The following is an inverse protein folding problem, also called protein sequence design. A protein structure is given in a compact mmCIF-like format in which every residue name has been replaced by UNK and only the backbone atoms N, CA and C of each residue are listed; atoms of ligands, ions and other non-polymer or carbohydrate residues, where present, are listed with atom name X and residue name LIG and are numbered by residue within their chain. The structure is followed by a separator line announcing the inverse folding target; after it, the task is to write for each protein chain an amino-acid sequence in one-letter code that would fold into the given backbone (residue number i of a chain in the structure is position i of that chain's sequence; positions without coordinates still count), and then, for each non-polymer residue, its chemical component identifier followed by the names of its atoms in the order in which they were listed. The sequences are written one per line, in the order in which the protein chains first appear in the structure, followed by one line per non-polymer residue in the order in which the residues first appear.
data_IF_328461151422
#
_entry.id   IF_328461151422
#
_cell.length_a   1.000
_cell.length_b   1.000
_cell.length_c   1.000
_cell.angle_alpha   90.00
_cell.angle_beta   90.00
_cell.angle_gamma   90.00
#
_symmetry.space_group_name_H-M   'P 1'
#
loop_
_entity.id
_entity.type
_entity.pdbx_description
1 polymer ?
#
# COMPACT_ATOMS: atom_id res chain seq x y z
N UNK A 1 74.66 -12.64 38.74
CA UNK A 1 73.57 -11.75 37.97
C UNK A 1 72.55 -11.60 37.74
N UNK A 2 72.07 -11.03 38.97
CA UNK A 2 70.42 -10.92 39.07
C UNK A 2 70.05 -9.81 38.38
N UNK A 3 69.17 -9.75 36.83
CA UNK A 3 68.56 -9.17 36.36
C UNK A 3 67.16 -8.95 35.85
N UNK A 4 66.14 -8.37 36.38
CA UNK A 4 64.73 -8.20 35.97
C UNK A 4 63.73 -8.72 35.05
N UNK A 5 62.74 -9.27 35.93
CA UNK A 5 61.35 -9.66 35.24
C UNK A 5 60.77 -8.49 35.68
N UNK A 6 60.57 -7.60 35.92
CA UNK A 6 59.82 -6.29 36.54
C UNK A 6 58.71 -5.80 35.48
N UNK A 7 58.90 -6.03 34.27
CA UNK A 7 58.36 -5.11 33.09
C UNK A 7 57.09 -5.72 32.49
N UNK A 8 56.78 -6.79 32.75
CA UNK A 8 55.52 -7.27 32.00
C UNK A 8 54.27 -7.69 33.34
N UNK A 9 54.33 -7.35 34.57
CA UNK A 9 53.27 -7.33 35.26
C UNK A 9 52.20 -5.81 35.13
N UNK A 10 52.67 -4.87 34.70
CA UNK A 10 52.42 -3.60 34.54
C UNK A 10 51.65 -3.34 33.06
N UNK A 11 51.60 -3.81 32.29
CA UNK A 11 50.84 -3.99 30.96
C UNK A 11 49.55 -5.15 30.75
N UNK A 12 49.26 -5.89 31.83
CA UNK A 12 48.54 -6.70 32.06
C UNK A 12 47.34 -6.03 32.59
N UNK A 13 47.51 -4.93 33.60
CA UNK A 13 46.22 -3.91 34.46
C UNK A 13 46.28 -3.14 33.57
N UNK A 14 46.25 -2.40 32.44
CA UNK A 14 45.76 -1.81 31.55
C UNK A 14 44.85 -1.74 30.17
N UNK A 15 44.26 -3.28 30.82
CA UNK A 15 43.40 -3.27 28.88
C UNK A 15 42.35 -3.58 29.79
N UNK A 16 42.11 -3.99 30.99
CA UNK A 16 40.99 -4.18 31.73
C UNK A 16 40.17 -3.73 32.16
N UNK A 17 40.18 -2.54 31.45
CA UNK A 17 39.39 -0.64 32.35
C UNK A 17 38.82 -0.08 31.20
N UNK A 18 39.42 -1.22 29.74
CA UNK A 18 38.32 -0.11 28.47
C UNK A 18 36.97 -1.22 28.02
N UNK A 19 36.55 -1.70 28.60
CA UNK A 19 35.35 -2.49 28.16
C UNK A 19 34.17 -1.88 28.78
N UNK A 20 33.88 -0.93 29.82
CA UNK A 20 32.78 -0.20 29.65
C UNK A 20 32.33 1.18 28.58
N UNK A 21 31.72 -0.43 27.53
CA UNK A 21 30.77 0.80 26.46
C UNK A 21 29.91 1.38 26.94
N UNK A 22 30.10 2.84 26.47
CA UNK A 22 29.35 3.47 26.92
C UNK A 22 27.51 3.45 26.71
N UNK A 23 27.06 2.63 28.17
CA UNK A 23 25.61 2.14 28.08
C UNK A 23 25.20 4.01 27.53
N UNK A 24 24.37 3.56 26.70
CA UNK A 24 23.42 4.62 25.64
C UNK A 24 22.40 4.64 26.57
N UNK A 25 22.23 5.99 26.58
CA UNK A 25 21.20 6.25 27.60
C UNK A 25 19.76 5.86 27.44
N UNK A 26 19.01 4.91 27.93
CA UNK A 26 17.65 4.51 27.70
C UNK A 26 17.93 2.59 27.18
N UNK A 27 19.29 2.07 26.88
CA UNK A 27 19.06 1.06 26.71
C UNK A 27 19.24 -0.10 27.46
N UNK A 28 19.18 -1.28 27.39
CA UNK A 28 19.23 -2.59 28.14
C UNK A 28 20.09 -2.81 28.98
N UNK A 29 20.61 -2.44 30.61
CA UNK A 29 21.35 -3.20 31.16
C UNK A 29 21.62 -4.03 32.06
N UNK A 30 22.78 -4.61 32.42
CA UNK A 30 22.98 -5.76 32.68
C UNK A 30 21.99 -6.42 33.79
N UNK A 31 21.87 -5.40 34.82
CA UNK A 31 20.96 -5.47 35.86
C UNK A 31 19.21 -5.80 35.35
N UNK A 32 19.02 -5.24 34.01
CA UNK A 32 17.84 -5.13 33.68
C UNK A 32 17.29 -6.31 32.91
N UNK A 33 18.25 -6.80 32.39
CA UNK A 33 18.51 -8.06 31.21
C UNK A 33 18.37 -9.16 32.71
N UNK A 34 18.90 -8.99 33.43
CA UNK A 34 18.83 -10.25 34.37
C UNK A 34 17.62 -9.95 35.49
N UNK A 35 16.89 -8.96 35.27
CA UNK A 35 15.40 -8.76 35.52
C UNK A 35 14.39 -9.73 34.80
N UNK A 36 14.44 -9.12 33.61
CA UNK A 36 13.94 -9.74 32.66
C UNK A 36 14.29 -11.26 32.18
N UNK A 37 15.08 -12.20 32.35
CA UNK A 37 15.50 -13.41 31.94
C UNK A 37 14.69 -13.65 33.29
N UNK A 38 14.50 -13.59 34.36
CA UNK A 38 13.76 -13.95 35.85
C UNK A 38 12.35 -13.97 35.91
N UNK A 39 12.15 -13.32 34.68
CA UNK A 39 10.50 -12.85 34.96
C UNK A 39 9.88 -13.71 34.16
N UNK A 40 10.67 -14.92 33.42
CA UNK A 40 10.44 -15.62 32.26
C UNK A 40 10.56 -17.19 32.95
N UNK A 41 9.48 -17.85 33.28
CA UNK A 41 9.80 -19.17 34.10
C UNK A 41 9.72 -20.64 33.27
N UNK A 42 9.77 -20.06 32.41
CA UNK A 42 9.36 -21.53 31.27
C UNK A 42 8.36 -22.74 31.92
N UNK A 43 7.02 -22.35 31.81
CA UNK A 43 6.18 -23.26 32.11
C UNK A 43 5.93 -24.47 31.06
N UNK A 44 5.56 -26.10 31.67
CA UNK A 44 5.34 -26.84 30.53
C UNK A 44 4.47 -26.23 29.28
N UNK A 45 3.20 -24.89 30.16
CA UNK A 45 2.85 -24.91 29.09
C UNK A 45 2.94 -23.58 27.94
N UNK A 46 3.94 -22.86 28.46
CA UNK A 46 5.10 -22.15 27.28
C UNK A 46 5.96 -22.94 26.32
N UNK A 47 6.40 -24.51 26.84
CA UNK A 47 7.21 -25.14 25.87
C UNK A 47 5.98 -25.75 24.79
N UNK A 48 4.80 -25.83 25.06
CA UNK A 48 3.42 -26.31 24.21
C UNK A 48 3.23 -25.38 23.25
N UNK A 49 3.14 -24.12 23.80
CA UNK A 49 3.15 -22.91 22.98
C UNK A 49 4.59 -22.35 21.89
N UNK A 50 5.60 -22.51 22.46
CA UNK A 50 6.32 -22.59 21.73
C UNK A 50 6.44 -23.23 20.37
N UNK A 51 6.30 -24.48 20.94
CA UNK A 51 6.06 -25.35 19.94
C UNK A 51 5.32 -25.58 18.74
N UNK A 52 4.04 -24.91 19.43
CA UNK A 52 2.74 -24.58 18.10
C UNK A 52 3.10 -23.34 17.70
N UNK A 53 3.87 -22.37 17.60
CA UNK A 53 3.59 -21.05 17.22
C UNK A 53 5.13 -21.43 16.44
N UNK A 54 6.32 -21.76 16.68
CA UNK A 54 7.26 -21.91 15.77
C UNK A 54 7.16 -22.87 14.74
N UNK A 55 6.23 -23.87 14.85
CA UNK A 55 5.66 -24.88 13.65
C UNK A 55 4.54 -24.37 12.77
N UNK A 56 3.93 -23.68 13.25
CA UNK A 56 2.77 -23.06 12.06
C UNK A 56 2.31 -21.41 12.47
N UNK A 57 1.33 -21.11 11.53
CA UNK A 57 0.89 -19.27 11.00
C UNK A 57 0.27 -19.26 12.13
N UNK A 58 0.55 -18.34 13.20
CA UNK A 58 0.14 -17.63 14.32
C UNK A 58 -1.30 -16.95 14.50
N UNK A 59 -1.53 -16.59 13.01
CA UNK A 59 -2.84 -16.06 12.58
C UNK A 59 -3.98 -17.11 12.67
N UNK A 60 -3.40 -18.52 12.03
CA UNK A 60 -4.30 -20.30 12.04
C UNK A 60 -4.69 -20.49 13.80
N UNK A 61 -3.29 -20.49 14.49
CA UNK A 61 -3.42 -20.63 15.97
C UNK A 61 -4.47 -19.53 16.71
N UNK A 62 -4.61 -18.30 16.24
CA UNK A 62 -5.19 -17.59 17.29
C UNK A 62 -7.08 -17.63 16.92
N UNK A 63 -7.16 -18.64 15.65
CA UNK A 63 -9.03 -18.89 15.77
C UNK A 63 -9.47 -20.19 16.40
N UNK A 64 -10.28 -19.43 17.35
CA UNK A 64 -11.06 -20.12 18.13
C UNK A 64 -12.32 -21.60 17.40
N UNK A 65 -11.73 -22.20 17.35
CA UNK A 65 -12.42 -23.50 16.39
C UNK A 65 -13.80 -23.46 17.26
N UNK A 66 -14.21 -23.50 18.25
CA UNK A 66 -15.59 -23.12 18.65
C UNK A 66 -16.48 -21.99 18.01
N UNK A 67 -15.61 -21.58 17.44
CA UNK A 67 -16.90 -20.36 16.93
C UNK A 67 -16.63 -20.14 15.31
N UNK A 68 -15.90 -21.27 14.67
CA UNK A 68 -16.18 -21.30 13.48
C UNK A 68 -18.13 -22.18 13.04
N UNK A 69 -18.79 -22.81 13.59
CA UNK A 69 -19.76 -23.44 13.56
C UNK A 69 -20.94 -22.64 14.35
N UNK A 70 -20.60 -21.04 14.81
CA UNK A 70 -22.06 -20.92 15.18
C UNK A 70 -22.58 -19.87 14.29
N UNK A 71 -22.46 -19.54 13.20
CA UNK A 71 -23.03 -18.22 11.91
C UNK A 71 -24.58 -19.00 12.21
N UNK A 72 -25.37 -17.74 12.29
CA UNK A 72 -26.19 -17.62 11.83
C UNK A 72 -26.29 -17.49 10.21
N UNK A 73 -26.70 -18.30 9.41
CA UNK A 73 -27.44 -18.57 8.00
C UNK A 73 -28.09 -17.18 7.56
N UNK A 74 -29.01 -17.57 8.15
CA UNK A 74 -30.29 -16.57 7.76
C UNK A 74 -30.05 -15.59 7.36
N UNK A 75 -31.10 -14.77 6.48
CA UNK A 75 -30.88 -13.50 6.20
C UNK A 75 -32.34 -13.31 5.66
N UNK A 76 -32.91 -12.63 6.25
CA UNK A 76 -34.64 -11.75 5.91
C UNK A 76 -34.60 -11.25 4.25
N UNK A 77 -33.44 -10.72 3.75
CA UNK A 77 -33.19 -10.18 2.54
C UNK A 77 -31.52 -10.51 1.86
N UNK A 78 -32.55 -11.23 0.44
CA UNK A 78 -31.17 -11.41 0.21
C UNK A 78 -30.60 -10.78 -1.21
N UNK A 79 -30.10 -10.52 -1.75
CA UNK A 79 -29.49 -9.81 -3.26
C UNK A 79 -29.00 -11.10 -4.34
N UNK A 80 -29.24 -11.17 -4.96
CA UNK A 80 -29.00 -12.60 -6.24
C UNK A 80 -27.50 -11.90 -6.54
N UNK A 81 -26.05 -11.65 -5.86
CA UNK A 81 -24.60 -11.31 -7.45
C UNK A 81 -24.37 -12.35 -8.16
N UNK A 82 -24.84 -13.49 -8.37
CA UNK A 82 -24.50 -14.99 -8.71
C UNK A 82 -22.84 -14.85 -8.73
N UNK A 83 -22.30 -15.48 -7.46
CA UNK A 83 -20.98 -15.37 -7.55
C UNK A 83 -19.81 -13.88 -6.56
N UNK A 84 -18.96 -14.46 -6.45
CA UNK A 84 -17.87 -13.70 -5.50
C UNK A 84 -16.85 -12.86 -6.43
N UNK A 85 -16.43 -11.87 -6.41
CA UNK A 85 -15.37 -11.73 -6.76
C UNK A 85 -13.70 -11.32 -6.12
N UNK A 86 -13.01 -11.38 -6.56
CA UNK A 86 -11.71 -11.60 -5.48
C UNK A 86 -10.65 -10.33 -6.03
N UNK A 87 -10.55 -9.18 -5.34
CA UNK A 87 -9.28 -8.09 -5.00
C UNK A 87 -8.40 -8.70 -5.08
N UNK A 88 -7.71 -9.62 -4.93
CA UNK A 88 -6.08 -10.24 -4.77
C UNK A 88 -5.12 -9.13 -4.01
N UNK A 89 -4.15 -9.37 -4.17
CA UNK A 89 -3.23 -8.19 -3.46
C UNK A 89 -3.20 -6.90 -4.16
N UNK A 90 -4.37 -6.20 -3.83
CA UNK A 90 -4.98 -4.67 -4.12
C UNK A 90 -5.79 -4.64 -3.25
N UNK A 91 -5.41 -2.96 -2.89
CA UNK A 91 -6.56 -2.02 -2.50
C UNK A 91 -7.73 -1.69 -2.93
N UNK A 92 -7.86 -2.25 -4.00
CA UNK A 92 -9.40 -2.33 -4.58
C UNK A 92 -10.79 -2.14 -4.05
N UNK A 93 -10.68 -2.82 -3.04
CA UNK A 93 -12.00 -3.61 -2.15
C UNK A 93 -13.41 -2.37 -2.42
N UNK A 94 -12.97 -1.35 -2.55
CA UNK A 94 -14.20 -0.25 -2.88
C UNK A 94 -14.76 -0.43 -3.90
N UNK A 95 -13.87 -0.53 -5.21
CA UNK A 95 -14.13 -0.77 -6.23
C UNK A 95 -14.77 -2.20 -6.84
N UNK A 96 -14.09 -2.95 -6.12
CA UNK A 96 -15.14 -4.34 -6.11
C UNK A 96 -15.91 -4.34 -5.76
N UNK A 97 -16.66 -3.62 -4.27
CA UNK A 97 -18.08 -3.94 -3.64
C UNK A 97 -19.06 -2.79 -4.53
N UNK A 98 -18.28 -1.37 -4.80
CA UNK A 98 -19.36 -0.44 -5.82
C UNK A 98 -19.82 -1.40 -6.97
N UNK A 99 -18.90 -1.93 -7.67
CA UNK A 99 -19.11 -2.66 -8.96
C UNK A 99 -20.11 -3.56 -8.87
N UNK A 100 -20.15 -4.39 -7.76
CA UNK A 100 -20.89 -5.57 -7.49
C UNK A 100 -22.64 -5.03 -6.89
N UNK A 101 -22.54 -4.21 -6.29
CA UNK A 101 -23.74 -3.55 -6.15
C UNK A 101 -24.76 -3.22 -7.39
N UNK A 102 -24.02 -2.41 -8.52
CA UNK A 102 -24.66 -2.18 -9.82
C UNK A 102 -24.67 -3.44 -10.67
N UNK A 103 -23.57 -4.64 -10.63
CA UNK A 103 -23.67 -6.02 -11.17
C UNK A 103 -25.25 -6.69 -10.79
N UNK A 104 -25.14 -7.10 -9.93
CA UNK A 104 -26.49 -7.53 -9.34
C UNK A 104 -27.84 -6.68 -9.70
N UNK A 105 -27.97 -4.89 -9.56
CA UNK A 105 -28.86 -4.34 -10.61
C UNK A 105 -29.07 -4.51 -11.94
N UNK A 106 -27.38 -4.55 -12.66
CA UNK A 106 -27.61 -5.32 -13.70
C UNK A 106 -27.98 -6.51 -14.34
N UNK A 107 -27.79 -7.29 -13.83
CA UNK A 107 -28.32 -8.74 -13.57
C UNK A 107 -29.63 -9.21 -13.51
N UNK A 108 -30.16 -8.69 -12.82
CA UNK A 108 -31.43 -8.65 -12.24
C UNK A 108 -32.46 -7.92 -13.35
N UNK A 109 -32.29 -6.36 -13.83
CA UNK A 109 -32.80 -5.73 -14.57
C UNK A 109 -33.03 -6.51 -16.54
N UNK A 110 -31.28 -7.15 -16.90
CA UNK A 110 -31.41 -7.44 -17.96
C UNK A 110 -31.40 -9.06 -18.39
N UNK A 111 -31.46 -9.41 -16.86
CA UNK A 111 -31.70 -10.92 -16.98
C UNK A 111 -30.44 -11.70 -17.59
N UNK A 112 -29.10 -10.91 -16.90
CA UNK A 112 -28.05 -11.49 -17.23
C UNK A 112 -27.87 -12.60 -16.51
N UNK A 113 -26.50 -13.42 -17.70
CA UNK A 113 -26.21 -14.76 -16.63
C UNK A 113 -25.09 -14.55 -15.92
N UNK A 114 -23.95 -15.20 -16.00
CA UNK A 114 -22.61 -14.59 -15.31
C UNK A 114 -21.95 -13.77 -15.61
N UNK A 115 -22.41 -12.16 -15.15
CA UNK A 115 -22.17 -11.06 -15.65
C UNK A 115 -21.12 -10.55 -14.50
N UNK A 116 -19.93 -9.83 -15.07
CA UNK A 116 -18.37 -9.05 -14.32
C UNK A 116 -18.80 -7.67 -14.81
N UNK A 117 -18.69 -6.51 -14.22
CA UNK A 117 -18.19 -5.45 -15.05
C UNK A 117 -16.58 -5.25 -14.95
N UNK A 118 -15.58 -4.78 -15.80
CA UNK A 118 -14.14 -5.22 -15.60
C UNK A 118 -13.64 -3.76 -14.37
N UNK A 119 -12.88 -4.25 -13.34
CA UNK A 119 -12.56 -3.79 -12.00
C UNK A 119 -11.11 -2.98 -12.61
N UNK A 120 -10.16 -3.97 -14.24
CA UNK A 120 -9.18 -3.77 -14.68
C UNK A 120 -9.56 -1.49 -15.42
N UNK A 121 -10.67 -1.71 -15.94
CA UNK A 121 -10.83 -0.51 -16.67
C UNK A 121 -11.47 0.33 -15.81
N UNK A 122 -11.83 0.17 -14.91
CA UNK A 122 -12.43 1.27 -13.77
C UNK A 122 -10.69 1.71 -12.70
N UNK A 123 -10.50 1.27 -12.29
CA UNK A 123 -9.19 0.86 -12.00
C UNK A 123 -8.00 1.90 -12.88
N UNK A 124 -7.74 1.48 -14.10
CA UNK A 124 -7.60 2.42 -14.89
C UNK A 124 -7.10 4.19 -14.89
N UNK A 125 -8.50 4.11 -15.29
CA UNK A 125 -9.21 5.77 -14.83
C UNK A 125 -9.48 6.05 -13.57
N UNK A 126 -9.18 5.36 -12.30
CA UNK A 126 -9.19 5.95 -11.11
C UNK A 126 -7.54 6.17 -11.11
N UNK A 127 -6.32 5.30 -11.50
CA UNK A 127 -4.99 6.29 -11.19
C UNK A 127 -5.08 7.00 -12.20
N UNK A 128 -5.03 7.03 -13.45
CA UNK A 128 -5.01 7.93 -14.18
C UNK A 128 -5.48 9.59 -13.18
N UNK A 129 -6.84 9.81 -12.55
CA UNK A 129 -7.27 10.85 -12.33
C UNK A 129 -6.35 11.06 -10.72
N UNK A 130 -5.98 10.29 -10.25
CA UNK A 130 -5.07 10.48 -9.23
C UNK A 130 -3.86 11.37 -9.13
N UNK A 131 -3.11 10.74 -10.40
CA UNK A 131 -2.02 11.46 -10.88
C UNK A 131 -2.11 12.62 -11.50
N UNK A 132 -3.17 12.89 -12.19
CA UNK A 132 -3.89 14.32 -11.63
C UNK A 132 -3.75 14.98 -10.83
N UNK A 133 -4.67 14.50 -9.96
CA UNK A 133 -5.08 15.18 -8.51
C UNK A 133 -3.68 15.74 -7.86
N UNK A 134 -2.98 14.40 -7.70
CA UNK A 134 -1.20 14.88 -7.00
C UNK A 134 -0.59 15.88 -8.48
N UNK A 135 -0.50 16.03 -9.30
CA UNK A 135 -0.06 17.13 -10.15
C UNK A 135 -0.51 17.87 -9.96
N UNK A 136 -1.71 18.31 -10.38
CA UNK A 136 -2.39 19.51 -9.77
C UNK A 136 -2.21 20.06 -8.44
N UNK A 137 -2.21 19.32 -7.53
CA UNK A 137 -1.90 19.56 -6.05
C UNK A 137 -0.97 20.58 -5.80
N UNK A 138 0.58 19.96 -6.67
CA UNK A 138 1.73 20.49 -6.39
C UNK A 138 2.07 22.06 -7.02
N UNK A 139 0.78 21.80 -8.29
CA UNK A 139 0.69 23.13 -9.10
C UNK A 139 -0.19 23.92 -8.67
N UNK A 140 -1.06 23.45 -7.42
CA UNK A 140 -1.63 24.47 -6.85
C UNK A 140 -0.87 25.04 -5.78
N UNK A 141 -0.14 23.80 -4.87
CA UNK A 141 1.11 24.74 -3.88
C UNK A 141 2.22 25.15 -4.07
N UNK A 142 2.48 25.37 -5.55
CA UNK A 142 3.98 25.81 -6.20
C UNK A 142 4.59 26.58 -5.06
N UNK A 143 3.83 27.53 -4.57
CA UNK A 143 4.37 28.67 -3.33
C UNK A 143 4.52 28.61 -2.25
N UNK A 144 4.22 27.56 -1.87
CA UNK A 144 4.43 26.74 -0.40
C UNK A 144 5.48 25.99 -0.13
N UNK A 145 6.01 26.35 0.68
CA UNK A 145 7.86 25.78 1.16
C UNK A 145 7.35 23.75 0.99
N UNK A 146 8.44 23.68 1.19
CA UNK A 146 8.76 22.04 1.05
C UNK A 146 7.73 21.62 2.64
N UNK A 147 8.11 21.94 3.46
CA UNK A 147 7.80 21.62 4.85
C UNK A 147 6.54 22.20 5.25
N UNK A 148 5.40 23.07 4.00
CA UNK A 148 3.80 23.06 4.61
C UNK A 148 3.30 21.76 4.70
N UNK A 149 2.51 21.18 5.28
CA UNK A 149 1.82 19.66 5.57
C UNK A 149 1.00 19.58 4.17
N UNK A 150 0.49 20.76 3.75
CA UNK A 150 -0.45 20.20 2.22
C UNK A 150 0.83 19.65 1.18
N UNK A 151 1.92 20.40 1.52
CA UNK A 151 3.07 19.77 0.41
C UNK A 151 3.73 18.94 1.05
N UNK A 152 4.26 18.60 1.89
CA UNK A 152 4.35 17.14 2.05
C UNK A 152 3.67 15.73 2.47
N UNK A 153 2.00 16.09 3.04
CA UNK A 153 1.09 15.20 2.51
C UNK A 153 1.51 14.64 1.04
N UNK A 154 0.92 15.40 0.34
CA UNK A 154 0.95 15.15 -1.34
C UNK A 154 2.24 14.25 -1.80
N UNK A 155 3.60 14.89 -1.66
CA UNK A 155 4.31 13.69 -1.71
C UNK A 155 5.02 12.84 -0.54
N UNK A 156 4.32 12.37 0.51
CA UNK A 156 4.57 11.19 1.05
C UNK A 156 3.17 10.29 0.66
N UNK A 157 2.26 10.99 -0.27
CA UNK A 157 0.85 10.02 -0.62
C UNK A 157 0.51 10.56 -1.91
N UNK A 158 1.97 10.31 -2.85
CA UNK A 158 1.67 10.81 -4.26
C UNK A 158 0.46 9.52 -5.41
N UNK A 159 -0.15 8.60 -5.04
CA UNK A 159 -0.55 7.54 -5.29
C UNK A 159 -1.56 6.48 -4.72
N UNK A 160 -2.15 6.49 -4.18
CA UNK A 160 -3.00 4.91 -3.95
C UNK A 160 -3.83 4.48 -4.63
N UNK A 161 -3.76 2.93 -4.35
CA UNK A 161 -5.04 1.71 -4.91
C UNK A 161 -6.47 2.18 -3.83
N UNK A 162 -6.51 2.96 -2.67
CA UNK A 162 -7.43 2.71 -1.76
C UNK A 162 -8.75 4.02 -2.64
N UNK A 163 -9.88 3.80 -2.35
CA UNK A 163 -10.55 4.94 -2.24
C UNK A 163 -12.37 4.33 -1.53
N UNK A 164 -13.48 5.38 -1.88
CA UNK A 164 -14.73 5.46 -1.49
C UNK A 164 -15.67 5.28 -2.53
N UNK A 165 -17.06 5.18 -2.31
CA UNK A 165 -18.13 5.14 -3.40
C UNK A 165 -18.41 6.15 -3.91
N UNK A 166 -17.76 7.67 -3.62
CA UNK A 166 -17.92 8.78 -4.28
C UNK A 166 -17.02 8.69 -5.61
N UNK A 167 -15.59 8.16 -5.00
CA UNK A 167 -14.95 7.84 -6.06
C UNK A 167 -15.31 6.66 -7.08
N UNK A 168 -16.29 5.95 -7.08
CA UNK A 168 -17.05 4.76 -7.63
C UNK A 168 -17.74 5.55 -8.66
N UNK A 169 -18.53 6.49 -8.17
CA UNK A 169 -19.59 7.21 -8.57
C UNK A 169 -18.91 8.37 -9.61
N UNK A 170 -18.12 8.51 -9.18
CA UNK A 170 -16.97 9.87 -10.26
C UNK A 170 -16.68 9.20 -11.56
N UNK A 171 -15.71 7.76 -10.92
CA UNK A 171 -15.59 7.36 -12.27
C UNK A 171 -16.57 6.57 -13.33
N UNK A 172 -17.39 5.92 -12.64
CA UNK A 172 -18.33 5.76 -13.35
C UNK A 172 -19.14 6.65 -14.22
N UNK A 173 -19.40 7.81 -13.87
CA UNK A 173 -20.07 8.73 -14.21
C UNK A 173 -19.20 9.56 -15.44
N UNK A 174 -18.00 9.11 -15.29
CA UNK A 174 -17.22 9.93 -16.83
C UNK A 174 -16.62 9.40 -17.73
N UNK A 175 -16.19 8.14 -17.01
CA UNK A 175 -15.57 7.01 -18.17
C UNK A 175 -16.32 5.82 -18.67
N UNK A 176 -17.77 5.77 -17.71
CA UNK A 176 -18.14 4.55 -18.00
C UNK A 176 -18.12 3.34 -17.22
N UNK A 177 -18.41 2.06 -17.99
CA UNK A 177 -18.40 0.78 -17.59
C UNK A 177 -17.65 -0.05 -18.69
N UNK A 178 -17.13 -1.22 -18.37
CA UNK A 178 -17.08 -2.15 -19.65
C UNK A 178 -17.17 -3.67 -19.13
N UNK A 179 -17.78 -4.45 -19.51
CA UNK A 179 -17.42 -6.03 -19.34
C UNK A 179 -16.63 -6.61 -19.01
N UNK A 180 -16.01 -7.59 -18.11
CA UNK A 180 -14.73 -7.78 -17.47
C UNK A 180 -13.92 -8.22 -18.61
N UNK A 181 -14.38 -9.83 -19.69
CA UNK A 181 -13.55 -10.13 -21.00
C UNK A 181 -13.44 -9.01 -21.93
N UNK A 182 -13.70 -7.85 -21.78
CA UNK A 182 -13.48 -6.63 -22.67
C UNK A 182 -11.90 -5.90 -22.56
N UNK A 183 -12.05 -5.46 -20.75
CA UNK A 183 -10.50 -5.43 -20.18
C UNK A 183 -10.58 -6.23 -19.13
N UNK A 184 -9.82 -7.30 -19.17
CA UNK A 184 -9.10 -8.60 -18.59
C UNK A 184 -8.32 -8.35 -17.21
N UNK A 185 -8.08 -8.97 -16.00
CA UNK A 185 -7.73 -8.57 -15.06
C UNK A 185 -6.34 -8.86 -15.43
N UNK A 186 -5.08 -8.05 -14.85
CA UNK A 186 -3.36 -8.22 -15.75
C UNK A 186 -2.73 -8.78 -13.81
N UNK A 187 -1.73 -9.58 -14.13
CA UNK A 187 -0.47 -9.48 -13.00
C UNK A 187 -0.57 -7.84 -12.10
N UNK A 188 -0.56 -6.94 -12.66
CA UNK A 188 -0.56 -5.39 -12.01
C UNK A 188 -1.62 -5.35 -11.15
N UNK A 189 -2.74 -5.21 -12.02
CA UNK A 189 -4.02 -4.99 -11.23
C UNK A 189 -4.24 -6.27 -9.85
N UNK A 190 -4.22 -7.57 -10.38
CA UNK A 190 -4.16 -8.39 -9.43
C UNK A 190 -3.34 -8.05 -7.88
N UNK A 191 -1.88 -7.40 -8.17
CA UNK A 191 -0.74 -6.97 -7.69
C UNK A 191 -0.05 -6.00 -7.58
N UNK A 192 -1.01 -4.77 -7.03
CA UNK A 192 -1.24 -2.96 -7.36
C UNK A 192 0.46 -2.29 -6.61
N UNK A 193 0.71 -3.02 -5.88
CA UNK A 193 2.15 -2.42 -5.24
C UNK A 193 3.05 -2.40 -5.73
N UNK A 194 3.84 -3.02 -6.95
CA UNK A 194 4.91 -2.78 -7.54
C UNK A 194 5.08 -1.62 -8.15
N UNK A 195 3.46 -1.48 -9.15
CA UNK A 195 3.22 -1.04 -10.25
C UNK A 195 2.71 0.60 -9.32
N UNK A 196 1.94 1.04 -8.36
CA UNK A 196 1.61 2.51 -7.39
C UNK A 196 3.10 2.83 -7.08
N UNK A 197 4.06 1.55 -6.83
CA UNK A 197 5.18 2.61 -6.13
C UNK A 197 5.77 2.99 -7.66
N UNK A 198 6.23 2.70 -8.53
CA UNK A 198 6.91 3.13 -9.56
C UNK A 198 6.27 4.32 -9.96
N UNK A 199 5.31 4.40 -10.17
CA UNK A 199 4.35 5.54 -10.81
C UNK A 199 4.08 6.82 -9.59
N UNK A 200 4.05 6.32 -8.51
CA UNK A 200 4.14 7.10 -7.60
C UNK A 200 5.71 7.79 -7.48
N UNK A 201 6.73 7.05 -7.34
CA UNK A 201 8.10 7.65 -7.67
C UNK A 201 8.33 8.42 -8.80
N UNK A 202 7.64 8.17 -10.33
CA UNK A 202 8.13 9.01 -11.63
C UNK A 202 6.79 10.36 -10.82
N UNK A 203 5.68 10.40 -10.13
CA UNK A 203 4.56 11.33 -9.96
C UNK A 203 5.61 12.50 -8.90
N UNK A 204 6.33 11.79 -8.33
CA UNK A 204 7.41 12.64 -6.80
C UNK A 204 8.62 13.29 -7.98
N UNK A 205 9.17 12.81 -9.22
CA UNK A 205 10.01 13.16 -9.87
C UNK A 205 9.40 14.61 -10.47
N UNK A 206 8.55 14.34 -11.55
CA UNK A 206 7.22 15.26 -11.86
C UNK A 206 7.33 16.48 -11.27
N UNK A 207 6.63 16.01 -9.98
CA UNK A 207 6.50 16.81 -8.57
C UNK A 207 7.09 18.18 -8.28
N UNK A 208 8.63 17.69 -8.14
CA UNK A 208 9.94 18.19 -8.18
C UNK A 208 9.79 19.45 -9.04
N UNK A 209 10.13 18.49 -10.64
CA UNK A 209 10.00 19.74 -11.76
C UNK A 209 8.97 20.29 -12.12
N UNK A 210 7.74 20.32 -11.60
CA UNK A 210 6.94 21.69 -11.62
C UNK A 210 7.44 22.46 -10.36
N UNK A 211 7.67 22.46 -9.43
CA UNK A 211 8.52 23.12 -8.77
C UNK A 211 9.85 23.72 -8.69
N UNK A 212 10.63 23.51 -9.29
CA UNK A 212 11.33 24.18 -9.75
C UNK A 212 11.14 24.99 -11.04
N UNK A 213 10.32 24.54 -11.72
CA UNK A 213 10.17 25.50 -13.54
C UNK A 213 9.28 26.93 -12.83
N UNK A 214 8.16 26.64 -11.53
CA UNK A 214 7.50 27.46 -10.86
C UNK A 214 8.76 28.35 -10.17
N UNK A 215 9.46 27.84 -9.51
CA UNK A 215 11.12 28.83 -8.47
C UNK A 215 11.51 29.17 -9.54
N UNK A 216 11.53 28.99 -10.76
CA UNK A 216 12.32 29.73 -12.18
C UNK A 216 11.87 30.58 -12.73
N UNK A 217 10.41 30.99 -12.29
CA UNK A 217 9.58 31.82 -13.02
C UNK A 217 8.75 31.43 -14.43
N UNK A 218 8.58 29.92 -14.20
CA UNK A 218 7.42 29.84 -15.33
C UNK A 218 5.57 30.09 -14.34
N UNK A 219 5.12 30.71 -15.40
CA UNK A 219 3.47 30.78 -15.34
C UNK A 219 2.62 29.49 -15.39
N UNK A 220 1.69 29.54 -14.40
CA UNK A 220 0.48 28.61 -14.37
C UNK A 220 0.29 27.63 -15.98
N UNK A 221 0.26 28.84 -17.04
CA UNK A 221 -0.39 28.12 -18.53
C UNK A 221 0.38 27.18 -18.78
N UNK A 222 2.25 27.52 -18.62
CA UNK A 222 3.35 26.33 -18.82
C UNK A 222 3.09 25.12 -18.09
N UNK A 223 3.32 25.08 -16.56
CA UNK A 223 2.86 24.08 -15.55
C UNK A 223 1.76 23.53 -16.07
N UNK A 224 1.01 23.84 -16.38
CA UNK A 224 -0.54 22.78 -16.83
C UNK A 224 -0.63 22.37 -18.34
N UNK A 225 0.47 22.86 -19.21
CA UNK A 225 0.96 22.17 -20.08
C UNK A 225 1.98 21.39 -19.82
N UNK A 226 3.05 21.18 -19.25
CA UNK A 226 3.52 20.21 -18.74
C UNK A 226 3.41 18.97 -18.22
N UNK A 227 2.11 19.24 -16.91
CA UNK A 227 1.34 18.54 -16.22
C UNK A 227 0.37 17.50 -17.53
N UNK A 228 -0.10 18.26 -18.41
CA UNK A 228 -0.60 16.87 -19.55
C UNK A 228 0.43 16.07 -20.35
N UNK A 229 1.78 16.61 -20.40
CA UNK A 229 2.65 15.84 -20.93
C UNK A 229 3.27 14.99 -20.07
N UNK A 230 3.27 15.12 -18.64
CA UNK A 230 3.31 14.41 -17.73
C UNK A 230 2.12 13.15 -17.73
N UNK A 231 1.29 13.30 -17.62
CA UNK A 231 0.16 12.61 -17.78
C UNK A 231 0.16 11.84 -19.02
N UNK A 232 0.37 11.97 -19.89
CA UNK A 232 0.88 11.43 -21.21
C UNK A 232 1.97 10.23 -20.41
N UNK A 233 2.99 10.12 -20.27
CA UNK A 233 3.81 9.22 -19.32
C UNK A 233 3.24 8.38 -18.46
N UNK A 234 2.26 9.12 -17.49
CA UNK A 234 1.75 8.24 -16.83
C UNK A 234 0.92 7.00 -17.25
N UNK A 235 -0.34 7.99 -18.24
CA UNK A 235 -1.30 6.95 -19.22
C UNK A 235 -0.54 5.88 -19.66
N UNK A 236 1.02 6.12 -20.41
CA UNK A 236 1.65 4.70 -21.08
C UNK A 236 2.40 4.02 -19.86
N UNK A 237 2.31 4.60 -18.91
CA UNK A 237 2.90 3.81 -17.60
C UNK A 237 1.87 2.48 -17.26
N UNK A 238 0.32 3.02 -17.03
CA UNK A 238 -0.78 2.63 -17.25
C UNK A 238 -0.84 1.27 -18.16
N UNK A 239 -1.16 1.66 -19.25
CA UNK A 239 -1.52 1.01 -20.38
C UNK A 239 -0.06 -0.18 -19.98
N UNK A 240 1.11 -0.19 -20.12
CA UNK A 240 2.29 -1.38 -20.11
C UNK A 240 1.54 -2.13 -18.99
N UNK A 241 1.25 -1.97 -17.77
CA UNK A 241 0.82 -2.30 -16.57
C UNK A 241 -0.91 -2.82 -17.20
N UNK A 242 -1.49 -2.35 -17.29
CA UNK A 242 -2.93 -2.72 -17.13
C UNK A 242 -3.88 -3.04 -18.87
N UNK A 243 -3.10 -2.91 -19.63
CA UNK A 243 -3.91 -2.70 -20.81
C UNK A 243 -4.28 -1.14 -21.46
N UNK A 244 -4.51 -1.14 -22.36
CA UNK A 244 -5.10 0.07 -23.21
C UNK A 244 -6.59 -0.29 -22.74
N UNK A 245 -7.12 1.01 -22.16
CA UNK A 245 -8.90 0.99 -22.03
C UNK A 245 -9.42 1.29 -23.83
N UNK A 246 -10.09 -0.10 -23.95
CA UNK A 246 -10.98 0.03 -25.13
C UNK A 246 -11.78 1.47 -25.27
N UNK A 247 -11.82 1.81 -26.32
CA UNK A 247 -12.15 3.00 -27.28
C UNK A 247 -13.70 2.71 -27.89
N UNK A 248 -13.70 1.19 -28.23
CA UNK A 248 -15.28 0.32 -29.15
C UNK A 248 -15.41 -0.74 -28.96
N UNK A 249 -16.33 -1.50 -28.24
CA UNK A 249 -15.96 -2.77 -28.13
C UNK A 249 -17.61 -3.39 -28.90
N UNK A 250 -17.81 -4.85 -28.97
CA UNK A 250 -18.13 -5.83 -29.21
C UNK A 250 -18.48 -7.04 -27.96
N UNK A 251 -19.86 -6.77 -27.70
CA UNK A 251 -20.30 -8.16 -26.47
C UNK A 251 -21.62 -8.61 -26.87
#
# INVERSE_FOLDING_TARGET
MKRNNLWITTLALGIALSAYGQQADGGISAEMLQQIKQSYKGTPTDKAIHNAISNNDINKLAVNADSKNNFDTYFSNKVNSKGITNQKSSGRCWLFTGLNVFRAQAIAKYNMGDFQFSQNYSFFWDQLEKANLFLQGIIDTREKPMDDKMVEWLFKNPLSDGGQFTGISDILGKYGVVPADVMVETHSSESTGRMANLIGLKLKEFGLQLRDQSAKGAKVAALEKDKTEMLGTIYRMLVLNLGEPPTKFTW
#
